data_IF_343904694388
#
_entry.id   IF_343904694388
#
_cell.length_a   1.000
_cell.length_b   1.000
_cell.length_c   1.000
_cell.angle_alpha   90.00
_cell.angle_beta   90.00
_cell.angle_gamma   90.00
#
_symmetry.space_group_name_H-M   'P 1'
#
loop_
_entity.id
_entity.type
_entity.pdbx_description
1 polymer ?
#
# COMPACT_ATOMS: atom_id res chain seq x y z
N UNK A 1 -73.90 6.98 -8.09
CA UNK A 1 -73.16 6.89 -9.79
C UNK A 1 -71.90 7.60 -8.97
N UNK A 2 -70.35 7.65 -8.41
CA UNK A 2 -69.48 6.82 -9.33
C UNK A 2 -68.98 7.65 -9.76
N UNK A 3 -67.48 7.63 -10.02
CA UNK A 3 -66.56 8.02 -10.40
C UNK A 3 -66.10 9.45 -10.09
N UNK A 4 -64.79 10.00 -9.41
CA UNK A 4 -63.99 8.56 -9.36
C UNK A 4 -62.30 9.62 -9.36
N UNK A 5 -61.63 9.55 -8.01
CA UNK A 5 -60.24 10.37 -7.75
C UNK A 5 -59.47 10.14 -9.11
N UNK A 6 -58.09 10.79 -9.18
CA UNK A 6 -56.53 11.12 -9.09
C UNK A 6 -55.89 11.62 -9.91
N UNK A 7 -55.97 12.53 -9.75
CA UNK A 7 -54.38 13.19 -10.09
C UNK A 7 -53.79 13.24 -8.78
N UNK A 8 -53.74 12.68 -7.88
CA UNK A 8 -52.33 12.81 -6.78
C UNK A 8 -51.03 12.24 -7.49
N UNK A 9 -50.16 13.28 -7.16
CA UNK A 9 -48.69 13.43 -6.72
C UNK A 9 -47.83 11.85 -7.87
N UNK A 10 -46.97 13.07 -8.52
CA UNK A 10 -45.77 12.59 -9.12
C UNK A 10 -44.55 13.87 -8.58
N UNK A 11 -44.27 13.65 -7.15
CA UNK A 11 -43.38 13.83 -6.55
C UNK A 11 -42.77 12.68 -6.02
N UNK A 12 -41.63 12.57 -7.37
CA UNK A 12 -40.57 11.73 -7.60
C UNK A 12 -39.86 11.85 -6.28
N UNK A 13 -40.27 11.44 -5.46
CA UNK A 13 -39.05 11.37 -4.00
C UNK A 13 -38.02 10.16 -4.79
N UNK A 14 -36.73 10.75 -5.02
CA UNK A 14 -35.34 10.23 -4.91
C UNK A 14 -34.88 9.96 -3.51
N UNK A 15 -36.01 8.67 -2.87
CA UNK A 15 -35.59 7.83 -2.31
C UNK A 15 -34.41 7.16 -2.77
N UNK A 16 -33.78 7.04 -2.23
CA UNK A 16 -31.99 6.12 -2.06
C UNK A 16 -32.17 4.81 -2.83
N UNK A 17 -32.19 5.43 -4.34
CA UNK A 17 -31.29 4.87 -5.21
C UNK A 17 -30.38 4.99 -5.38
N UNK A 18 -28.98 4.01 -4.86
CA UNK A 18 -27.97 4.26 -4.84
C UNK A 18 -27.86 5.08 -6.52
N UNK A 19 -27.28 6.22 -6.69
CA UNK A 19 -26.83 6.71 -7.45
C UNK A 19 -25.28 5.43 -8.40
N UNK A 20 -25.85 4.39 -8.81
CA UNK A 20 -25.15 3.57 -9.93
C UNK A 20 -24.04 5.04 -10.32
N UNK A 21 -22.91 4.84 -10.31
CA UNK A 21 -22.10 6.17 -10.78
C UNK A 21 -21.93 4.99 -11.86
N UNK A 22 -22.26 5.65 -13.00
CA UNK A 22 -21.68 4.61 -13.85
C UNK A 22 -20.61 3.98 -14.77
N UNK A 23 -19.82 3.82 -15.50
CA UNK A 23 -18.63 4.00 -16.08
C UNK A 23 -18.85 4.98 -17.16
N UNK A 24 -17.28 5.63 -17.28
CA UNK A 24 -17.61 6.63 -18.40
C UNK A 24 -17.67 5.92 -19.34
N UNK A 25 -18.89 6.70 -20.17
CA UNK A 25 -19.27 6.11 -21.11
C UNK A 25 -17.94 5.78 -22.66
N UNK A 26 -17.28 6.53 -22.22
CA UNK A 26 -15.90 5.87 -23.75
C UNK A 26 -15.70 4.74 -22.85
N UNK A 27 -15.38 4.86 -22.01
CA UNK A 27 -14.68 3.02 -21.52
C UNK A 27 -15.63 2.24 -21.75
N UNK A 28 -16.95 1.84 -21.43
CA UNK A 28 -17.68 1.03 -22.43
C UNK A 28 -17.64 0.75 -23.57
N UNK A 29 -17.84 2.16 -24.48
CA UNK A 29 -17.84 1.94 -25.75
C UNK A 29 -16.33 1.44 -26.40
N UNK A 30 -15.26 1.92 -25.86
CA UNK A 30 -13.99 0.92 -25.89
C UNK A 30 -13.86 -0.08 -25.60
N UNK A 31 -13.99 -0.75 -24.59
CA UNK A 31 -14.19 -2.15 -24.27
C UNK A 31 -15.50 -3.08 -24.76
N UNK A 32 -16.40 -2.55 -24.99
CA UNK A 32 -17.18 -2.89 -26.48
C UNK A 32 -16.73 -3.33 -27.65
N UNK A 33 -15.64 -2.28 -28.20
CA UNK A 33 -15.21 -2.36 -29.34
C UNK A 33 -13.95 -3.93 -29.10
N UNK A 34 -13.47 -3.77 -28.03
CA UNK A 34 -12.22 -4.95 -27.74
C UNK A 34 -13.12 -5.82 -27.78
N UNK A 35 -14.17 -6.34 -27.01
CA UNK A 35 -14.96 -7.24 -27.13
C UNK A 35 -15.29 -7.82 -28.43
N UNK A 36 -16.09 -6.94 -29.18
CA UNK A 36 -15.86 -7.16 -30.91
C UNK A 36 -15.20 -7.43 -31.54
N UNK A 37 -13.89 -7.56 -30.98
CA UNK A 37 -12.73 -8.33 -31.67
C UNK A 37 -12.35 -9.63 -31.23
N UNK A 38 -12.22 -9.61 -30.00
CA UNK A 38 -11.88 -10.85 -29.19
C UNK A 38 -13.46 -11.93 -28.95
N UNK A 39 -13.85 -11.37 -28.75
CA UNK A 39 -15.07 -12.39 -28.38
C UNK A 39 -15.40 -14.04 -28.45
N UNK A 40 -14.78 -14.21 -29.73
CA UNK A 40 -15.26 -15.57 -30.64
C UNK A 40 -13.44 -16.16 -30.39
N UNK A 41 -13.02 -15.72 -29.62
CA UNK A 41 -11.32 -16.12 -29.24
C UNK A 41 -10.83 -16.73 -28.12
N UNK A 42 -11.66 -15.93 -26.88
CA UNK A 42 -11.39 -16.22 -25.66
C UNK A 42 -12.42 -16.17 -24.48
N UNK A 43 -12.45 -17.45 -22.85
CA UNK A 43 -13.07 -17.69 -22.35
C UNK A 43 -13.23 -16.24 -21.26
N UNK A 44 -11.67 -15.17 -21.44
CA UNK A 44 -12.05 -14.27 -20.52
C UNK A 44 -13.12 -13.29 -20.64
N UNK A 45 -14.19 -13.31 -21.41
CA UNK A 45 -14.81 -12.30 -22.13
C UNK A 45 -16.40 -13.12 -21.44
N UNK A 46 -16.29 -14.12 -20.37
CA UNK A 46 -17.27 -14.34 -20.07
C UNK A 46 -17.87 -13.59 -18.62
N UNK A 47 -19.19 -12.84 -18.89
CA UNK A 47 -19.63 -11.73 -18.23
C UNK A 47 -19.38 -10.11 -18.80
N UNK A 48 -18.59 -10.15 -19.63
CA UNK A 48 -18.25 -9.27 -21.03
C UNK A 48 -19.49 -9.26 -21.68
N UNK A 49 -20.43 -7.53 -22.11
CA UNK A 49 -20.94 -7.53 -22.55
C UNK A 49 -21.36 -6.36 -23.64
N UNK A 50 -22.20 -6.62 -24.83
CA UNK A 50 -22.36 -5.72 -25.49
C UNK A 50 -23.50 -5.11 -25.23
N UNK A 51 -24.50 -4.61 -24.06
CA UNK A 51 -25.70 -4.13 -23.67
C UNK A 51 -25.17 -2.65 -23.66
N UNK A 52 -26.45 -1.79 -23.79
CA UNK A 52 -26.10 -0.38 -23.40
C UNK A 52 -26.17 0.06 -21.93
N UNK A 53 -26.67 -1.04 -21.08
CA UNK A 53 -26.77 -1.02 -19.52
C UNK A 53 -25.42 -1.26 -18.99
N UNK A 54 -24.17 -1.75 -19.98
CA UNK A 54 -22.90 -2.69 -19.75
C UNK A 54 -22.58 -2.00 -18.56
N UNK A 55 -22.16 -2.45 -17.43
CA UNK A 55 -21.19 -1.83 -16.61
C UNK A 55 -19.63 -2.37 -16.12
N UNK A 56 -18.62 -2.28 -16.96
CA UNK A 56 -17.44 -2.85 -16.34
C UNK A 56 -16.77 -2.81 -15.17
N UNK A 57 -17.15 -2.21 -14.34
CA UNK A 57 -16.72 -1.92 -12.92
C UNK A 57 -17.70 -2.57 -11.77
N UNK A 58 -18.99 -2.69 -11.85
CA UNK A 58 -19.71 -3.38 -11.25
C UNK A 58 -19.55 -5.39 -10.94
N UNK A 59 -18.15 -5.32 -11.65
CA UNK A 59 -17.83 -6.68 -10.62
C UNK A 59 -17.65 -7.93 -11.83
N UNK A 60 -18.86 -7.56 -12.97
CA UNK A 60 -18.76 -8.85 -13.79
C UNK A 60 -17.95 -9.30 -14.71
N UNK A 61 -17.16 -8.08 -14.94
CA UNK A 61 -15.87 -7.79 -16.25
C UNK A 61 -14.68 -8.60 -15.95
N UNK A 62 -14.26 -9.68 -16.29
CA UNK A 62 -12.89 -10.33 -15.51
C UNK A 62 -11.95 -9.45 -16.17
N UNK A 63 -10.54 -8.92 -15.34
CA UNK A 63 -9.41 -8.38 -15.90
C UNK A 63 -9.89 -6.89 -15.84
N UNK A 64 -11.06 -6.35 -15.62
CA UNK A 64 -10.90 -4.76 -15.62
C UNK A 64 -10.85 -4.36 -14.10
N UNK A 65 -10.13 -3.71 -13.74
CA UNK A 65 -9.99 -2.52 -12.38
C UNK A 65 -10.64 -1.51 -12.57
N UNK A 66 -11.48 -0.84 -11.69
CA UNK A 66 -11.60 0.83 -11.81
C UNK A 66 -11.07 1.61 -10.76
N UNK A 67 -11.06 2.64 -10.98
CA UNK A 67 -10.90 4.19 -10.26
C UNK A 67 -11.99 4.06 -9.26
N UNK A 68 -12.58 4.78 -8.19
CA UNK A 68 -13.71 5.02 -7.55
C UNK A 68 -13.91 6.36 -8.34
N UNK A 69 -14.30 6.60 -9.30
CA UNK A 69 -14.54 7.61 -10.10
C UNK A 69 -15.17 6.68 -11.35
N UNK A 70 -14.85 5.25 -11.45
CA UNK A 70 -15.89 4.46 -12.47
C UNK A 70 -15.13 4.54 -13.55
N UNK A 71 -13.61 4.76 -13.54
CA UNK A 71 -12.74 5.11 -14.91
C UNK A 71 -12.24 3.54 -15.14
N UNK A 72 -11.53 2.76 -15.62
CA UNK A 72 -11.05 1.73 -16.33
C UNK A 72 -9.35 1.93 -16.31
N UNK A 73 -8.91 1.83 -15.25
CA UNK A 73 -7.43 2.09 -14.54
C UNK A 73 -6.81 0.68 -14.98
N UNK A 74 -6.62 -0.30 -14.75
CA UNK A 74 -6.54 -1.71 -15.58
C UNK A 74 -6.85 -2.80 -16.43
N UNK A 75 -6.04 -2.96 -17.12
CA UNK A 75 -7.07 -3.85 -17.95
C UNK A 75 -5.75 -5.34 -17.99
N UNK A 76 -6.61 -6.59 -17.30
CA UNK A 76 -5.72 -7.60 -17.68
C UNK A 76 -6.49 -8.59 -18.40
N UNK A 77 -5.76 -9.34 -19.48
CA UNK A 77 -5.73 -9.86 -20.58
C UNK A 77 -4.55 -10.38 -20.72
N UNK A 78 -3.73 -11.28 -19.71
CA UNK A 78 -2.95 -11.61 -19.99
C UNK A 78 -3.26 -13.32 -20.38
N UNK A 79 -2.61 -14.49 -21.11
CA UNK A 79 -2.14 -15.63 -21.33
C UNK A 79 -4.30 -16.37 -21.72
N UNK A 80 -4.99 -14.83 -22.21
CA UNK A 80 -6.70 -14.79 -22.69
C UNK A 80 -6.38 -15.97 -23.75
N UNK A 81 -5.84 -16.18 -24.70
CA UNK A 81 -5.37 -16.88 -25.95
C UNK A 81 -6.54 -15.69 -27.31
N UNK A 82 -6.24 -14.53 -27.05
CA UNK A 82 -6.43 -13.36 -27.89
C UNK A 82 -6.15 -13.56 -28.99
N UNK A 83 -6.52 -13.44 -30.22
CA UNK A 83 -6.29 -13.45 -31.54
C UNK A 83 -6.77 -12.08 -32.25
N UNK A 84 -5.91 -12.38 -33.51
CA UNK A 84 -6.12 -10.63 -34.53
C UNK A 84 -5.52 -9.36 -33.76
N UNK A 85 -6.04 -8.17 -34.35
CA UNK A 85 -5.28 -6.89 -34.34
C UNK A 85 -5.89 -6.43 -32.73
N UNK A 86 -4.81 -5.74 -32.19
CA UNK A 86 -5.32 -4.99 -30.99
C UNK A 86 -6.12 -3.80 -31.70
N UNK A 87 -7.18 -3.55 -31.22
CA UNK A 87 -7.93 -2.20 -31.71
C UNK A 87 -7.52 -1.35 -31.33
N UNK A 88 -7.88 -0.41 -32.45
CA UNK A 88 -7.28 1.41 -32.05
C UNK A 88 -8.02 1.58 -30.88
N UNK A 89 -9.55 1.17 -30.59
CA UNK A 89 -10.21 1.60 -29.41
C UNK A 89 -9.82 1.68 -28.25
N UNK A 90 -8.61 0.75 -27.37
CA UNK A 90 -7.83 0.49 -26.57
C UNK A 90 -7.12 1.85 -26.10
N UNK A 91 -6.68 2.91 -27.14
CA UNK A 91 -6.31 4.11 -26.76
C UNK A 91 -7.81 5.22 -25.99
N UNK A 92 -9.01 4.76 -26.14
CA UNK A 92 -9.66 5.38 -25.50
C UNK A 92 -9.94 5.06 -24.01
N UNK A 93 -9.18 4.55 -23.50
CA UNK A 93 -9.16 4.01 -21.86
C UNK A 93 -8.29 5.55 -21.54
N UNK A 94 -8.82 6.25 -21.27
CA UNK A 94 -7.50 7.70 -21.02
C UNK A 94 -6.87 7.66 -19.61
N UNK A 95 -7.84 6.90 -18.82
CA UNK A 95 -6.88 6.52 -17.09
C UNK A 95 -6.67 5.49 -16.86
N UNK A 96 -6.38 4.54 -17.72
CA UNK A 96 -5.60 2.89 -17.95
C UNK A 96 -4.32 3.40 -17.10
N UNK A 97 -3.85 3.15 -16.57
CA UNK A 97 -2.41 2.68 -15.71
C UNK A 97 -1.08 1.79 -15.91
N UNK A 98 -2.04 0.78 -15.76
CA UNK A 98 -1.86 -0.81 -16.06
C UNK A 98 -2.21 -1.72 -17.64
N UNK A 99 -1.77 -1.90 -18.76
CA UNK A 99 -2.12 -2.61 -19.66
C UNK A 99 -1.31 -3.87 -19.71
N UNK A 100 -1.59 -5.17 -19.61
CA UNK A 100 -0.98 -6.62 -19.72
C UNK A 100 -1.76 -7.51 -20.98
N UNK A 101 -1.65 -7.34 -22.17
CA UNK A 101 -1.81 -8.42 -23.42
C UNK A 101 -0.70 -9.62 -23.34
N UNK A 102 0.32 -9.79 -22.41
CA UNK A 102 1.04 -10.73 -22.27
C UNK A 102 0.76 -11.78 -22.63
N UNK A 103 1.40 -13.22 -23.63
CA UNK A 103 1.33 -14.39 -23.43
C UNK A 103 0.26 -14.98 -24.46
N UNK A 104 -0.23 -13.64 -25.46
CA UNK A 104 -1.00 -13.78 -26.40
C UNK A 104 -0.79 -13.97 -27.93
N UNK A 105 0.09 -15.36 -28.58
CA UNK A 105 1.13 -15.50 -29.27
C UNK A 105 -0.10 -15.50 -30.57
N UNK A 106 -1.54 -15.62 -30.72
CA UNK A 106 -2.27 -15.52 -32.08
C UNK A 106 -2.33 -13.87 -32.34
N UNK A 107 -2.62 -13.31 -31.42
CA UNK A 107 -2.30 -11.96 -32.37
C UNK A 107 -1.92 -11.48 -33.09
N UNK A 108 -0.51 -11.99 -33.16
CA UNK A 108 -0.04 -11.86 -34.59
C UNK A 108 -0.47 -10.57 -35.44
N UNK A 109 -0.09 -9.34 -34.85
CA UNK A 109 -0.08 -8.06 -35.41
C UNK A 109 0.59 -6.88 -35.19
N UNK A 110 0.36 -5.56 -35.79
CA UNK A 110 1.42 -4.70 -35.20
C UNK A 110 0.97 -4.00 -34.04
N UNK A 111 2.01 -3.25 -33.04
CA UNK A 111 0.95 -2.40 -31.98
C UNK A 111 0.62 -1.22 -32.42
N UNK A 112 -0.96 -0.86 -32.33
CA UNK A 112 -1.48 0.73 -32.74
C UNK A 112 -0.86 1.55 -31.68
N UNK A 113 -0.56 2.87 -33.05
CA UNK A 113 0.06 3.98 -32.36
C UNK A 113 -0.91 4.91 -31.51
N UNK A 114 -2.38 4.33 -31.32
CA UNK A 114 -3.43 4.64 -30.11
C UNK A 114 -2.80 4.30 -28.71
N UNK A 115 -1.86 3.34 -28.22
CA UNK A 115 -1.57 3.22 -27.20
C UNK A 115 -0.89 4.30 -26.89
N UNK A 116 -0.29 5.29 -27.32
CA UNK A 116 0.34 6.66 -27.18
C UNK A 116 -0.84 7.32 -26.77
N UNK A 117 -1.86 7.29 -26.77
CA UNK A 117 -3.11 8.05 -26.05
C UNK A 117 -3.38 7.73 -24.76
N UNK A 118 -2.61 6.67 -24.17
CA UNK A 118 -2.67 6.07 -22.62
C UNK A 118 -1.73 6.96 -21.68
N UNK A 119 -2.29 8.17 -21.35
CA UNK A 119 -0.80 9.44 -21.20
C UNK A 119 -0.50 9.02 -19.65
N UNK A 120 -1.68 8.03 -19.27
CA UNK A 120 -1.26 7.86 -17.40
C UNK A 120 -1.20 5.88 -17.49
N UNK A 121 -0.49 5.76 -18.31
CA UNK A 121 -0.26 4.56 -18.64
C UNK A 121 1.33 3.69 -18.13
N UNK A 122 1.60 3.36 -16.74
CA UNK A 122 2.83 3.24 -16.14
C UNK A 122 3.13 1.66 -16.31
N UNK A 123 2.75 0.68 -16.52
CA UNK A 123 2.95 -0.41 -17.21
C UNK A 123 2.51 -0.85 -18.10
N UNK A 124 3.17 -1.19 -19.37
CA UNK A 124 2.68 -1.84 -20.67
C UNK A 124 3.58 -3.14 -20.65
N UNK A 125 2.84 -4.20 -20.94
CA UNK A 125 3.12 -5.76 -21.24
C UNK A 125 2.82 -6.05 -22.26
N UNK A 126 3.59 -6.44 -23.59
CA UNK A 126 3.24 -7.23 -24.46
C UNK A 126 3.94 -7.90 -24.83
N UNK A 127 4.80 -8.97 -24.27
CA UNK A 127 5.52 -9.94 -24.22
C UNK A 127 4.81 -11.36 -24.73
N UNK A 128 5.84 -11.84 -25.61
CA UNK A 128 4.93 -13.24 -26.84
C UNK A 128 3.89 -12.83 -27.06
N UNK A 129 3.35 -11.85 -27.79
CA UNK A 129 2.05 -11.67 -28.35
C UNK A 129 2.43 -11.97 -29.88
N UNK A 130 3.49 -12.13 -30.44
CA UNK A 130 4.15 -12.28 -32.11
C UNK A 130 3.80 -10.92 -32.67
N UNK A 131 3.91 -9.93 -31.99
CA UNK A 131 3.85 -8.92 -32.65
C UNK A 131 4.65 -8.30 -33.49
N UNK A 132 4.80 -7.48 -34.81
CA UNK A 132 5.71 -7.74 -35.52
C UNK A 132 5.48 -5.91 -36.26
N UNK A 133 6.26 -5.63 -36.98
CA UNK A 133 6.85 -4.70 -37.65
C UNK A 133 7.54 -3.63 -36.55
N UNK A 134 7.09 -1.95 -36.95
CA UNK A 134 7.86 -1.11 -35.88
C UNK A 134 7.10 -1.05 -34.46
N UNK A 135 7.74 -0.54 -33.74
CA UNK A 135 7.34 -0.09 -32.57
C UNK A 135 6.34 1.35 -32.61
N UNK A 136 5.53 1.34 -32.31
CA UNK A 136 4.97 3.05 -32.65
C UNK A 136 5.60 4.10 -31.77
N UNK A 137 6.15 4.78 -32.42
CA UNK A 137 6.86 6.28 -31.63
C UNK A 137 6.44 7.05 -30.10
N UNK A 138 5.29 6.76 -30.47
CA UNK A 138 4.03 7.21 -29.46
C UNK A 138 4.35 6.65 -28.17
N UNK A 139 4.74 4.95 -28.17
CA UNK A 139 5.03 4.77 -26.78
C UNK A 139 6.39 5.24 -26.12
N UNK A 140 7.01 6.22 -26.86
CA UNK A 140 8.38 6.07 -26.23
C UNK A 140 7.99 7.63 -25.65
N UNK A 141 7.01 8.24 -26.07
CA UNK A 141 6.45 9.37 -25.70
C UNK A 141 5.38 9.49 -24.09
N UNK A 142 4.93 8.10 -23.95
CA UNK A 142 4.39 7.82 -22.81
C UNK A 142 4.99 8.35 -21.78
N UNK A 143 5.16 9.43 -20.76
CA UNK A 143 5.87 10.24 -20.11
C UNK A 143 6.01 9.47 -18.33
N UNK A 144 4.63 8.82 -17.84
CA UNK A 144 4.29 7.97 -16.54
C UNK A 144 4.73 6.39 -17.07
N UNK A 145 5.16 6.66 -17.91
CA UNK A 145 5.70 4.76 -18.38
C UNK A 145 6.85 4.42 -17.67
N UNK A 146 6.32 3.55 -16.59
CA UNK A 146 7.79 2.85 -15.52
C UNK A 146 7.97 1.52 -16.04
N UNK A 147 7.29 0.65 -16.99
CA UNK A 147 7.25 -0.69 -17.39
C UNK A 147 6.88 -0.66 -18.90
N UNK A 148 7.83 -1.23 -19.47
CA UNK A 148 7.94 -1.67 -21.04
C UNK A 148 8.42 -2.97 -20.83
N UNK A 149 7.51 -4.22 -21.18
CA UNK A 149 7.96 -5.44 -21.69
C UNK A 149 7.85 -5.99 -22.71
N UNK A 150 8.27 -6.07 -24.35
CA UNK A 150 8.54 -6.10 -25.34
C UNK A 150 8.76 -7.31 -25.97
N UNK A 151 9.15 -8.45 -25.00
CA UNK A 151 10.26 -9.38 -24.91
C UNK A 151 9.27 -10.24 -25.55
N UNK A 152 10.00 -11.40 -26.03
CA UNK A 152 9.77 -12.54 -26.67
C UNK A 152 8.57 -12.03 -28.40
N UNK A 153 8.68 -10.76 -28.68
CA UNK A 153 8.15 -10.85 -29.96
C UNK A 153 9.45 -10.57 -31.74
N UNK A 154 9.48 -11.48 -31.46
CA UNK A 154 10.68 -12.10 -32.42
C UNK A 154 10.90 -11.47 -33.78
N UNK A 155 9.69 -10.30 -34.44
CA UNK A 155 9.58 -9.51 -35.62
C UNK A 155 9.66 -8.15 -35.19
N UNK A 156 9.38 -7.98 -33.84
CA UNK A 156 9.41 -6.60 -33.46
C UNK A 156 10.76 -6.27 -33.83
N UNK A 157 10.37 -4.86 -34.42
CA UNK A 157 11.70 -3.94 -34.57
C UNK A 157 11.46 -2.51 -33.84
N UNK A 158 12.65 -2.37 -33.02
CA UNK A 158 13.18 -1.29 -32.26
C UNK A 158 13.66 -0.29 -33.44
N UNK A 159 13.76 0.95 -33.40
CA UNK A 159 15.07 2.18 -33.71
C UNK A 159 15.99 1.91 -32.78
N UNK A 160 16.80 2.80 -32.97
CA UNK A 160 18.05 2.66 -32.48
C UNK A 160 17.67 3.58 -31.10
N UNK A 161 17.11 4.69 -31.23
CA UNK A 161 16.86 5.36 -30.25
C UNK A 161 15.77 4.82 -29.33
N UNK A 162 15.08 4.07 -29.57
CA UNK A 162 13.82 3.07 -29.07
C UNK A 162 14.42 1.87 -28.17
N UNK A 163 15.36 1.47 -28.80
CA UNK A 163 16.28 0.32 -27.89
C UNK A 163 17.01 0.53 -26.87
N UNK A 164 17.63 2.02 -26.77
CA UNK A 164 18.06 2.88 -25.71
C UNK A 164 16.94 3.05 -24.18
N UNK A 165 15.72 3.55 -24.87
CA UNK A 165 14.43 3.62 -24.30
C UNK A 165 13.90 2.74 -23.27
N UNK A 166 13.65 1.82 -24.16
CA UNK A 166 13.23 0.27 -24.10
C UNK A 166 14.13 -0.53 -22.39
N UNK A 167 15.83 -0.05 -22.69
CA UNK A 167 16.02 -0.65 -22.07
C UNK A 167 15.90 -0.01 -20.44
N UNK A 168 15.94 1.18 -20.70
CA UNK A 168 15.85 2.13 -19.40
C UNK A 168 14.57 2.08 -18.83
N UNK A 169 13.72 1.67 -19.28
CA UNK A 169 12.21 1.81 -19.02
C UNK A 169 12.51 -0.15 -18.22
N UNK A 170 13.14 -0.96 -18.79
CA UNK A 170 13.02 -1.92 -18.55
C UNK A 170 13.69 -2.31 -16.95
N UNK A 171 15.32 -1.95 -17.20
CA UNK A 171 15.61 -1.38 -15.90
C UNK A 171 15.33 -0.60 -15.08
N UNK A 172 14.67 -0.05 -14.96
CA UNK A 172 13.53 0.91 -14.18
C UNK A 172 12.61 -0.43 -13.22
N UNK A 173 11.94 -0.81 -13.52
CA UNK A 173 11.26 -2.06 -13.06
C UNK A 173 11.78 -3.26 -12.40
N UNK A 174 13.21 -3.44 -12.74
CA UNK A 174 13.93 -4.34 -11.92
C UNK A 174 14.63 -4.13 -10.61
N UNK A 175 15.15 -2.46 -10.62
CA UNK A 175 15.26 -1.73 -10.01
C UNK A 175 14.37 -1.53 -8.93
N UNK A 176 12.82 -1.25 -8.75
CA UNK A 176 11.76 -1.46 -7.76
C UNK A 176 11.40 -2.69 -7.69
N UNK A 177 11.81 -3.62 -7.89
CA UNK A 177 11.94 -5.12 -7.74
C UNK A 177 13.06 -5.29 -6.86
N UNK A 178 14.31 -5.00 -7.27
CA UNK A 178 15.71 -4.96 -6.23
C UNK A 178 15.22 -4.08 -5.12
N UNK A 179 14.67 -2.71 -5.05
CA UNK A 179 14.60 -2.05 -3.89
C UNK A 179 12.64 -2.98 -3.40
N UNK A 180 12.31 -3.59 -3.65
CA UNK A 180 11.18 -4.66 -2.72
C UNK A 180 12.37 -5.78 -2.00
N UNK A 181 13.13 -6.12 -2.64
CA UNK A 181 14.23 -7.30 -2.07
C UNK A 181 15.13 -6.84 -1.45
N UNK A 182 15.11 -5.74 -1.57
CA UNK A 182 16.33 -4.83 -0.82
C UNK A 182 15.71 -4.35 0.56
N UNK A 183 14.22 -3.63 0.40
CA UNK A 183 13.90 -3.57 1.33
C UNK A 183 12.85 -4.31 2.01
N UNK A 184 12.64 -5.76 1.67
CA UNK A 184 12.70 -7.08 2.37
C UNK A 184 14.26 -7.70 2.75
N UNK A 185 14.78 -7.15 2.28
CA UNK A 185 16.05 -7.50 3.35
C UNK A 185 17.17 -6.15 4.09
N UNK A 186 16.11 -5.43 4.91
CA UNK A 186 16.22 -4.75 6.02
C UNK A 186 15.58 -6.33 6.95
N UNK A 187 16.50 -6.89 7.33
CA UNK A 187 16.35 -8.24 8.26
C UNK A 187 15.85 -7.46 9.46
N UNK A 188 13.97 -7.80 9.80
CA UNK A 188 13.97 -7.78 11.46
C UNK A 188 15.17 -8.08 12.27
N UNK A 189 15.76 -7.19 12.97
CA UNK A 189 16.92 -7.80 13.97
C UNK A 189 15.68 -8.82 14.77
N UNK A 190 16.77 -9.79 15.16
CA UNK A 190 16.10 -11.02 15.91
C UNK A 190 15.76 -10.06 17.17
N UNK A 191 14.56 -10.47 17.62
CA UNK A 191 13.67 -10.22 18.85
C UNK A 191 14.52 -10.51 20.24
N UNK A 192 15.00 -11.65 20.17
CA UNK A 192 15.84 -11.98 20.91
C UNK A 192 16.87 -11.55 21.59
N UNK A 193 17.88 -10.20 20.23
CA UNK A 193 19.16 -9.92 20.32
C UNK A 193 18.81 -8.51 21.43
N UNK A 194 17.52 -7.93 21.15
CA UNK A 194 17.43 -6.97 22.47
C UNK A 194 16.96 -7.01 23.26
N UNK A 195 16.36 -8.06 23.25
CA UNK A 195 15.72 -8.54 24.92
C UNK A 195 17.03 -9.33 25.81
N UNK A 196 17.79 -9.80 25.14
CA UNK A 196 19.24 -10.44 25.88
C UNK A 196 20.36 -9.23 26.37
N UNK A 197 20.33 -8.01 25.39
CA UNK A 197 20.97 -7.44 26.17
C UNK A 197 20.14 -6.73 27.46
N UNK A 198 18.66 -5.90 26.90
CA UNK A 198 17.97 -5.40 28.19
C UNK A 198 18.52 -6.69 29.30
N UNK A 199 18.24 -7.91 29.42
CA UNK A 199 18.43 -8.67 30.14
C UNK A 199 19.56 -8.92 30.92
N UNK A 200 20.77 -8.87 30.61
CA UNK A 200 22.03 -8.48 30.86
C UNK A 200 22.56 -7.00 31.39
N UNK A 201 22.06 -6.05 30.69
CA UNK A 201 22.01 -4.72 31.89
C UNK A 201 21.23 -4.54 32.76
N UNK A 202 20.39 -5.26 32.91
CA UNK A 202 19.61 -5.50 34.16
C UNK A 202 19.69 -6.35 35.48
N UNK A 203 20.49 -7.46 34.69
CA UNK A 203 21.63 -8.33 35.79
C UNK A 203 22.74 -7.93 36.09
N UNK A 204 23.84 -6.70 35.49
CA UNK A 204 24.59 -6.00 35.57
C UNK A 204 24.45 -4.90 36.38
N UNK A 205 23.28 -4.23 36.44
CA UNK A 205 23.15 -3.57 37.32
C UNK A 205 22.84 -3.84 39.12
N UNK A 206 21.92 -5.35 38.97
CA UNK A 206 21.53 -5.79 40.28
C UNK A 206 22.46 -6.01 40.89
N UNK A 207 23.74 -6.57 40.02
CA UNK A 207 25.24 -7.50 40.73
C UNK A 207 25.84 -6.04 41.27
N UNK A 208 26.01 -4.87 40.05
CA UNK A 208 26.78 -3.91 41.06
C UNK A 208 25.86 -3.15 42.40
N UNK A 209 24.18 -3.50 42.41
CA UNK A 209 23.66 -3.08 43.93
C UNK A 209 23.90 -3.69 44.78
N UNK A 210 23.59 -5.05 44.32
CA UNK A 210 23.98 -5.79 45.56
C UNK A 210 25.18 -5.88 46.25
N UNK A 211 26.61 -6.19 45.40
CA UNK A 211 27.54 -5.67 45.96
C UNK A 211 27.89 -4.52 46.33
N UNK A 212 27.56 -3.54 46.31
CA UNK A 212 27.63 -1.97 46.68
C UNK A 212 26.32 -2.13 48.48
N UNK A 213 25.62 -2.53 48.13
CA UNK A 213 24.90 -3.04 49.63
C UNK A 213 25.71 -3.72 50.34
N UNK A 214 25.84 -4.94 50.13
CA UNK A 214 26.93 -5.58 51.56
C UNK A 214 27.99 -5.18 51.88
N UNK A 215 28.42 -4.04 50.55
CA UNK A 215 29.81 -3.50 50.75
C UNK A 215 29.42 -2.22 52.28
N UNK A 216 27.83 -1.57 52.03
CA UNK A 216 27.68 -0.68 53.01
C UNK A 216 27.26 -1.37 54.61
N UNK A 217 26.64 -2.74 53.83
CA UNK A 217 26.86 -3.87 55.50
C UNK A 217 27.68 -3.62 56.01
N UNK A 218 28.89 -4.45 55.80
CA UNK A 218 30.25 -4.89 55.86
C UNK A 218 30.45 -3.42 56.25
N UNK A 219 30.72 -2.19 55.93
CA UNK A 219 31.19 -0.91 56.65
C UNK A 219 30.34 -0.41 58.03
N UNK A 220 28.60 -0.75 58.05
CA UNK A 220 27.75 -0.74 59.03
C UNK A 220 28.45 -1.05 60.26
N UNK A 221 28.70 -2.59 60.07
CA UNK A 221 28.84 -4.01 60.61
C UNK A 221 30.65 -3.37 61.95
N UNK A 222 31.09 -3.38 60.80
CA UNK A 222 32.42 -2.79 61.72
C UNK A 222 32.20 -0.92 62.33
N UNK A 223 31.17 -0.44 61.53
CA UNK A 223 30.79 1.06 63.26
C UNK A 223 29.83 0.45 63.77
N UNK A 224 29.55 -0.29 63.97
CA UNK A 224 28.90 -0.25 65.10
C UNK A 224 29.80 -1.53 66.34
N UNK A 225 30.49 -2.52 65.49
CA UNK A 225 31.43 -2.96 66.87
C UNK A 225 32.37 -1.85 67.49
N UNK A 226 32.30 -0.77 67.16
CA UNK A 226 32.96 0.66 67.71
C UNK A 226 32.23 1.21 68.78
N UNK A 227 31.27 0.91 68.96
CA UNK A 227 30.29 1.59 69.25
C UNK A 227 29.65 1.26 70.90
N UNK A 228 30.44 -0.67 71.22
CA UNK A 228 29.98 -0.91 72.02
C UNK A 228 31.28 -1.40 73.38
N UNK A 229 32.66 -0.28 72.70
CA UNK A 229 33.88 -0.40 73.38
C UNK A 229 34.21 1.12 73.87
N UNK A 230 32.66 1.87 74.86
CA UNK A 230 33.36 2.74 75.44
C UNK A 230 33.02 2.61 77.16
N UNK A 231 34.00 2.42 77.91
CA UNK A 231 33.56 2.39 79.35
C UNK A 231 32.72 3.94 79.64
N UNK A 232 31.59 3.07 80.68
CA UNK A 232 30.92 3.85 81.71
C UNK A 232 31.62 4.46 82.56
N UNK A 233 31.53 5.79 82.96
CA UNK A 233 31.93 6.89 84.49
C UNK A 233 30.46 6.74 84.98
N UNK A 234 30.54 6.81 86.28
CA UNK A 234 29.12 6.71 87.03
C UNK A 234 28.17 7.82 87.83
N UNK A 235 27.14 7.47 88.19
CA UNK A 235 26.64 8.22 88.85
C UNK A 235 26.53 9.09 89.70
N UNK A 236 25.67 10.23 90.04
CA UNK A 236 25.29 10.51 91.52
C UNK A 236 24.59 11.77 91.31
N UNK A 237 24.06 12.56 91.91
CA UNK A 237 22.42 12.80 91.97
C UNK A 237 21.71 14.10 92.25
N UNK A 238 20.56 14.20 91.51
CA UNK A 238 19.93 15.13 91.86
C UNK A 238 19.30 16.71 92.45
N UNK A 239 18.56 17.23 92.14
CA UNK A 239 17.82 18.15 92.95
C UNK A 239 16.38 19.04 92.19
N UNK A 240 15.13 18.97 93.10
CA UNK A 240 14.20 19.39 92.54
C UNK A 240 13.45 20.12 91.82
N UNK A 241 12.14 20.63 91.47
CA UNK A 241 11.60 21.18 90.46
C UNK A 241 11.25 22.69 91.01
N UNK A 242 11.13 23.32 90.31
CA UNK A 242 10.39 25.06 89.94
C UNK A 242 9.30 24.97 89.03
N UNK A 243 7.65 25.87 89.30
CA UNK A 243 6.96 25.42 89.09
C UNK A 243 6.13 26.52 88.44
N UNK A 244 4.98 26.44 87.55
CA UNK A 244 3.83 27.40 87.27
C UNK A 244 4.38 28.96 86.50
N UNK A 245 3.63 29.44 85.50
CA UNK A 245 2.21 29.97 85.38
C UNK A 245 1.94 30.14 83.76
N UNK A 246 0.53 29.78 83.68
CA UNK A 246 -0.11 30.21 82.16
C UNK A 246 -0.51 31.82 82.16
N UNK A 247 -1.42 32.09 81.02
CA UNK A 247 -2.03 33.16 80.77
C UNK A 247 -1.30 33.65 79.21
N UNK A 248 -1.84 34.65 78.87
CA UNK A 248 -3.33 35.05 78.25
C UNK A 248 -3.20 35.27 77.25
N UNK A 249 -4.77 35.50 76.11
CA UNK A 249 -5.38 35.53 75.42
C UNK A 249 -4.49 37.03 74.75
N UNK A 250 -4.80 36.88 73.41
CA UNK A 250 -5.13 38.91 72.95
C UNK A 250 -5.31 38.41 71.03
N UNK A 251 -7.03 38.67 70.78
CA UNK A 251 -7.13 39.14 69.40
C UNK A 251 -6.65 40.25 68.99
N UNK A 252 -6.52 40.53 67.12
CA UNK A 252 -7.35 41.44 66.97
C UNK A 252 -6.98 40.97 65.38
N UNK A 253 -7.96 41.82 64.74
CA UNK A 253 -8.45 42.40 62.78
C UNK A 253 -8.75 41.17 62.09
#
# INVERSE_FOLDING_TARGET
MATGDIFLSVIVLCLGLPFAVGTSSSDVAALQELLRAWQGTSAVFEGWTLREDADPCGSRWKGIVCSPTQSVINLHLNDANLSGGVPAAIGALAELTFLDLSGNPMLKSTIPKQIGLLHRLKHLKLSGCNFHGRVPQEIYELIELEYLDLSNNPHLSLDEDAEYLTSLKQQSSSFSRRRLLQASRRTPLPISYTYIAVVCVGLVTLMISTFCFCRWLSLRRTRNDHFLAMPTPPLAPTMQPRRIYANQADDDL
#
